data_IF_090720156349
#
_entry.id   IF_090720156349
#
_cell.length_a   1.000
_cell.length_b   1.000
_cell.length_c   1.000
_cell.angle_alpha   90.00
_cell.angle_beta   90.00
_cell.angle_gamma   90.00
#
_symmetry.space_group_name_H-M   'P 1'
#
loop_
_entity.id
_entity.type
_entity.pdbx_description
1 polymer ?
#
# COMPACT_ATOMS: atom_id res chain seq x y z
N UNK A 1 -1.30 -15.43 -13.73
CA UNK A 1 -1.89 -15.90 -15.39
C UNK A 1 -2.16 -14.18 -15.10
N UNK A 2 -2.52 -13.93 -16.24
CA UNK A 2 -2.73 -12.69 -16.74
C UNK A 2 -4.29 -12.38 -16.92
N UNK A 3 -5.08 -11.78 -16.04
CA UNK A 3 -6.49 -11.54 -16.30
C UNK A 3 -6.98 -10.39 -17.11
N UNK A 4 -7.73 -10.28 -18.04
CA UNK A 4 -8.53 -9.57 -18.92
C UNK A 4 -9.88 -8.96 -18.24
N UNK A 5 -9.15 -7.73 -18.45
CA UNK A 5 -10.28 -6.71 -18.55
C UNK A 5 -10.81 -5.94 -19.70
N UNK A 6 -12.22 -5.78 -19.67
CA UNK A 6 -12.70 -5.63 -20.95
C UNK A 6 -13.19 -3.79 -20.29
N UNK A 7 -12.69 -2.98 -21.25
CA UNK A 7 -12.65 -1.69 -21.15
C UNK A 7 -13.83 -0.68 -22.38
N UNK A 8 -13.77 0.29 -21.77
CA UNK A 8 -14.72 1.05 -22.93
C UNK A 8 -14.61 2.49 -22.87
N UNK A 9 -14.18 3.33 -23.85
CA UNK A 9 -14.20 4.96 -23.72
C UNK A 9 -15.36 6.04 -23.24
N UNK A 10 -14.84 6.39 -21.90
CA UNK A 10 -15.90 7.44 -21.72
C UNK A 10 -15.40 8.86 -22.32
N UNK A 11 -16.99 9.57 -22.36
CA UNK A 11 -17.30 10.35 -22.52
C UNK A 11 -17.16 11.62 -21.68
N UNK A 12 -17.96 11.37 -21.04
CA UNK A 12 -18.28 12.61 -19.65
C UNK A 12 -17.12 12.23 -19.06
N UNK A 13 -17.15 13.50 -18.10
CA UNK A 13 -15.96 13.89 -16.87
C UNK A 13 -16.60 14.62 -15.76
N UNK A 14 -16.33 14.53 -14.68
CA UNK A 14 -16.92 15.15 -13.65
C UNK A 14 -17.70 14.31 -12.28
N UNK A 15 -17.66 14.30 -11.30
CA UNK A 15 -18.34 14.26 -10.28
C UNK A 15 -19.73 13.19 -10.37
N UNK A 16 -21.03 13.88 -11.41
CA UNK A 16 -22.40 13.60 -11.32
C UNK A 16 -22.11 12.47 -12.22
N UNK A 17 -20.70 12.39 -13.52
CA UNK A 17 -20.53 11.39 -14.54
C UNK A 17 -20.10 10.08 -13.78
N UNK A 18 -19.26 10.45 -12.76
CA UNK A 18 -18.56 9.17 -12.22
C UNK A 18 -19.52 8.44 -11.38
N UNK A 19 -20.19 9.04 -10.48
CA UNK A 19 -21.55 8.13 -9.78
C UNK A 19 -22.32 7.86 -10.61
N UNK A 20 -22.46 8.10 -12.03
CA UNK A 20 -23.38 7.67 -12.66
C UNK A 20 -23.23 6.21 -13.07
N UNK A 21 -21.73 6.71 -13.69
CA UNK A 21 -21.22 5.07 -13.81
C UNK A 21 -21.11 3.58 -12.95
N UNK A 22 -21.00 4.59 -11.58
CA UNK A 22 -20.60 3.60 -10.33
C UNK A 22 -22.02 2.70 -10.53
N UNK A 23 -22.94 3.52 -10.33
CA UNK A 23 -24.75 3.14 -10.26
C UNK A 23 -24.91 2.16 -11.25
N UNK A 24 -24.50 1.46 -12.45
CA UNK A 24 -24.70 1.16 -13.44
C UNK A 24 -23.10 -0.48 -13.22
N UNK A 25 -23.03 -0.25 -12.43
CA UNK A 25 -21.80 -1.63 -12.66
C UNK A 25 -20.28 -1.19 -12.76
N UNK A 26 -20.26 0.34 -13.29
CA UNK A 26 -18.62 0.28 -14.36
C UNK A 26 -17.70 1.45 -13.02
N UNK A 27 -16.52 1.02 -13.31
CA UNK A 27 -15.56 2.15 -12.20
C UNK A 27 -14.74 3.08 -13.56
N UNK A 28 -14.48 3.91 -13.17
CA UNK A 28 -13.86 5.21 -13.51
C UNK A 28 -12.68 4.50 -13.88
N UNK A 29 -11.93 4.42 -15.45
CA UNK A 29 -10.45 4.33 -14.99
C UNK A 29 -9.61 5.26 -15.55
N UNK A 30 -7.90 5.33 -15.87
CA UNK A 30 -7.91 6.10 -16.32
C UNK A 30 -6.13 5.34 -17.02
N UNK A 31 -5.95 5.09 -18.19
CA UNK A 31 -4.88 4.47 -19.01
C UNK A 31 -3.71 5.59 -19.41
N UNK A 32 -2.87 5.66 -18.63
CA UNK A 32 -1.25 6.44 -18.94
C UNK A 32 0.39 5.78 -19.32
N UNK A 33 1.32 6.31 -19.64
CA UNK A 33 2.00 5.81 -20.14
C UNK A 33 2.49 5.92 -21.36
N UNK A 34 3.75 5.52 -21.36
CA UNK A 34 4.61 5.01 -22.82
C UNK A 34 4.44 6.29 -23.61
N UNK A 35 4.57 8.08 -22.71
CA UNK A 35 4.37 9.53 -23.75
C UNK A 35 3.32 9.27 -24.57
N UNK A 36 2.53 8.25 -24.87
CA UNK A 36 1.03 8.10 -25.02
C UNK A 36 0.09 9.17 -24.13
N UNK A 37 -0.89 9.79 -24.77
CA UNK A 37 -2.06 10.42 -24.27
C UNK A 37 -2.92 9.58 -23.29
N UNK A 38 -3.14 10.25 -22.42
CA UNK A 38 -3.94 9.71 -21.32
C UNK A 38 -5.13 9.29 -21.76
N UNK A 39 -5.66 7.96 -21.64
CA UNK A 39 -6.80 7.89 -22.09
C UNK A 39 -8.01 7.56 -20.74
N UNK A 40 -9.15 8.01 -20.73
CA UNK A 40 -10.52 8.02 -19.70
C UNK A 40 -11.44 6.89 -20.35
N UNK A 41 -10.85 5.77 -19.88
CA UNK A 41 -11.81 4.67 -19.75
C UNK A 41 -12.50 4.22 -18.86
N UNK A 42 -13.71 3.20 -18.79
CA UNK A 42 -14.44 2.55 -18.06
C UNK A 42 -14.05 1.25 -18.11
N UNK A 43 -14.46 0.50 -16.78
CA UNK A 43 -13.99 -1.05 -16.72
C UNK A 43 -15.42 -1.52 -15.88
N UNK A 44 -15.59 -2.77 -16.45
CA UNK A 44 -16.88 -3.62 -15.42
C UNK A 44 -16.35 -4.03 -14.44
N UNK A 45 -16.98 -3.23 -13.07
CA UNK A 45 -16.88 -3.82 -11.62
C UNK A 45 -16.30 -5.20 -11.34
N UNK A 46 -17.13 -5.93 -11.89
CA UNK A 46 -17.07 -7.39 -11.67
C UNK A 46 -15.54 -7.56 -12.55
N UNK A 47 -15.04 -7.19 -12.94
CA UNK A 47 -13.42 -7.95 -14.10
C UNK A 47 -12.63 -7.17 -13.00
N UNK A 48 -12.87 -5.91 -12.53
CA UNK A 48 -11.74 -5.32 -11.49
C UNK A 48 -11.68 -6.47 -10.24
N UNK A 49 -12.77 -6.48 -9.39
CA UNK A 49 -12.69 -7.22 -8.12
C UNK A 49 -12.19 -8.58 -8.98
N UNK A 50 -12.63 -9.29 -9.73
CA UNK A 50 -11.87 -10.34 -9.84
C UNK A 50 -10.28 -10.62 -10.10
N UNK A 51 -9.95 -9.63 -11.05
CA UNK A 51 -8.65 -9.53 -10.92
C UNK A 51 -7.82 -9.00 -9.61
N UNK A 52 -8.32 -7.96 -8.80
CA UNK A 52 -7.93 -7.91 -7.47
C UNK A 52 -7.89 -9.00 -6.18
N UNK A 53 -8.70 -9.76 -6.42
CA UNK A 53 -9.36 -11.20 -5.63
C UNK A 53 -8.30 -11.98 -6.26
N UNK A 54 -7.69 -12.47 -7.72
CA UNK A 54 -6.63 -13.23 -8.28
C UNK A 54 -5.48 -12.61 -8.01
N UNK A 55 -5.25 -11.48 -7.29
CA UNK A 55 -3.64 -10.82 -7.14
C UNK A 55 -3.21 -10.51 -8.29
N UNK A 56 -3.64 -10.37 -9.45
CA UNK A 56 -3.29 -9.92 -10.56
C UNK A 56 -2.49 -8.20 -10.55
N UNK A 57 -1.29 -8.06 -10.74
CA UNK A 57 -0.54 -6.71 -11.10
C UNK A 57 -0.97 -6.21 -12.57
N UNK A 58 -0.67 -7.23 -12.96
CA UNK A 58 -0.99 -6.70 -14.94
C UNK A 58 -2.19 -7.72 -15.58
N UNK A 59 -2.57 -6.79 -15.89
CA UNK A 59 -3.97 -7.10 -16.59
C UNK A 59 -3.73 -6.74 -17.91
N UNK A 60 -4.74 -7.46 -18.90
CA UNK A 60 -4.74 -7.42 -20.00
C UNK A 60 -5.94 -6.22 -20.49
N UNK A 61 -5.89 -5.83 -21.06
CA UNK A 61 -7.45 -4.26 -21.42
C UNK A 61 -7.66 -4.83 -22.64
N UNK A 62 -9.17 -4.96 -22.98
CA UNK A 62 -10.04 -5.70 -24.48
C UNK A 62 -11.06 -4.63 -24.56
N UNK A 63 -11.19 -5.19 -25.83
CA UNK A 63 -12.62 -3.42 -25.64
C UNK A 63 -11.87 -2.07 -26.62
N UNK A 64 -12.12 -1.22 -26.00
CA UNK A 64 -11.49 -0.07 -26.64
C UNK A 64 -10.02 0.53 -27.04
N UNK A 65 -9.31 -0.39 -26.00
CA UNK A 65 -7.80 -0.48 -25.92
C UNK A 65 -7.57 -1.58 -25.84
N UNK A 66 -6.99 -2.44 -26.82
CA UNK A 66 -5.94 -3.52 -26.14
C UNK A 66 -4.44 -3.25 -26.09
N UNK A 67 -4.12 -3.40 -25.05
CA UNK A 67 -2.94 -3.28 -24.39
C UNK A 67 -2.69 -4.41 -22.74
N UNK A 68 -1.55 -4.27 -22.78
CA UNK A 68 -1.18 -4.73 -21.29
C UNK A 68 -0.70 -3.35 -20.27
N UNK A 69 -1.34 -3.54 -19.00
CA UNK A 69 -1.61 -2.49 -18.29
C UNK A 69 -1.22 -2.90 -16.64
N UNK A 70 -0.15 -2.35 -15.98
CA UNK A 70 -0.02 -2.80 -14.39
C UNK A 70 -1.03 -1.93 -13.64
N UNK A 71 -1.60 -2.23 -13.07
CA UNK A 71 -2.49 -1.73 -11.74
C UNK A 71 -2.15 -1.05 -10.89
N UNK A 72 -1.76 0.37 -11.23
CA UNK A 72 -1.17 0.96 -10.09
C UNK A 72 -1.24 1.85 -9.14
N UNK A 73 -2.82 1.74 -8.62
CA UNK A 73 -3.97 2.24 -8.35
C UNK A 73 -4.89 2.09 -8.18
N UNK A 74 -5.40 1.52 -6.64
CA UNK A 74 -6.81 0.95 -6.45
C UNK A 74 -7.76 1.93 -5.69
N UNK A 75 -8.70 2.53 -5.83
CA UNK A 75 -9.24 3.02 -4.59
C UNK A 75 -10.54 2.49 -4.33
N UNK A 76 -10.76 2.63 -2.78
CA UNK A 76 -11.72 1.95 -2.77
C UNK A 76 -12.69 2.41 -1.95
N UNK A 77 -13.89 2.25 -1.82
CA UNK A 77 -15.06 3.25 -0.87
C UNK A 77 -14.27 3.09 0.60
N UNK A 78 -15.34 4.32 0.92
CA UNK A 78 -15.11 4.01 2.84
C UNK A 78 -15.38 3.05 3.57
N UNK A 79 -15.57 1.91 2.99
CA UNK A 79 -15.63 0.44 4.10
C UNK A 79 -15.10 -0.63 3.41
N UNK A 80 -14.24 -0.31 1.92
CA UNK A 80 -13.67 -1.16 1.41
C UNK A 80 -14.09 -2.16 0.50
N UNK A 81 -15.48 -1.96 0.08
CA UNK A 81 -16.38 -3.18 -0.40
C UNK A 81 -15.96 -2.99 -1.83
N UNK A 82 -16.13 -1.55 -2.50
CA UNK A 82 -16.10 -1.46 -3.67
C UNK A 82 -15.09 -0.52 -4.32
N UNK A 83 -14.96 -0.71 -5.74
CA UNK A 83 -13.40 -0.19 -6.17
C UNK A 83 -14.31 0.97 -6.65
N UNK A 84 -13.20 2.37 -6.16
CA UNK A 84 -13.99 3.68 -7.06
C UNK A 84 -13.58 4.25 -8.59
N UNK A 85 -12.22 4.36 -8.40
CA UNK A 85 -11.11 4.56 -9.66
C UNK A 85 -10.05 3.01 -9.57
N UNK A 86 -9.73 3.52 -10.47
CA UNK A 86 -8.40 2.44 -11.33
C UNK A 86 -7.57 2.89 -12.09
N UNK A 87 -6.11 3.27 -11.87
CA UNK A 87 -5.49 3.67 -12.53
C UNK A 87 -4.52 2.41 -13.28
N UNK A 88 -4.56 2.54 -14.62
CA UNK A 88 -3.74 1.60 -15.59
C UNK A 88 -2.56 2.43 -15.87
N UNK A 89 -1.35 1.65 -16.12
CA UNK A 89 -0.29 2.28 -16.21
C UNK A 89 0.33 1.31 -17.62
N UNK A 90 0.19 2.07 -18.73
CA UNK A 90 1.03 0.92 -20.00
C UNK A 90 2.48 0.24 -19.59
N UNK A 91 2.58 -0.91 -19.76
CA UNK A 91 3.50 -1.79 -19.16
C UNK A 91 3.76 -2.67 -21.06
N UNK A 92 4.97 -2.18 -21.01
CA UNK A 92 5.41 -3.56 -22.29
C UNK A 92 6.67 -4.73 -21.32
N UNK A 93 6.23 -6.00 -22.31
CA UNK A 93 7.02 -6.90 -21.35
C UNK A 93 8.04 -7.17 -20.59
N UNK A 94 8.63 -6.08 -21.28
CA UNK A 94 10.73 -5.58 -21.33
C UNK A 94 10.95 -4.45 -20.52
N UNK A 95 9.77 -4.14 -19.56
CA UNK A 95 9.40 -2.51 -18.91
C UNK A 95 9.97 -3.23 -17.30
N UNK A 96 11.15 -2.57 -16.64
CA UNK A 96 11.32 -2.27 -15.47
C UNK A 96 10.03 -1.92 -14.77
N UNK A 97 9.70 -2.07 -13.77
CA UNK A 97 8.31 -1.85 -12.94
C UNK A 97 8.54 -2.23 -11.53
N UNK A 98 8.01 -0.90 -10.55
CA UNK A 98 8.32 -1.04 -9.21
C UNK A 98 6.85 -1.30 -8.91
N UNK A 99 6.72 -2.54 -8.12
CA UNK A 99 5.07 -2.83 -7.62
C UNK A 99 5.43 -3.24 -6.18
N UNK A 100 4.52 -2.73 -5.30
CA UNK A 100 4.27 -3.01 -3.86
C UNK A 100 3.53 -4.77 -4.17
N UNK A 101 4.08 -6.00 -3.53
CA UNK A 101 3.86 -6.91 -3.23
C UNK A 101 3.74 -7.21 -2.32
N UNK A 102 2.76 -7.81 -1.44
CA UNK A 102 2.20 -8.48 0.07
C UNK A 102 3.42 -9.56 0.49
N UNK A 103 3.41 -9.95 1.59
CA UNK A 103 4.67 -10.59 2.15
C UNK A 103 3.85 -11.39 2.90
N UNK A 104 3.69 -12.93 2.72
CA UNK A 104 3.59 -13.77 3.50
C UNK A 104 4.31 -14.92 3.94
N UNK A 105 3.89 -15.27 5.40
CA UNK A 105 4.64 -16.15 6.43
C UNK A 105 4.70 -17.36 5.88
N UNK A 106 6.05 -18.15 5.59
CA UNK A 106 5.76 -19.35 5.50
C UNK A 106 6.73 -19.76 6.66
N UNK A 107 6.30 -21.48 7.33
CA UNK A 107 6.89 -22.18 8.14
C UNK A 107 6.32 -21.94 9.34
N UNK A 108 7.09 -22.68 10.44
CA UNK A 108 6.52 -22.38 12.03
C UNK A 108 7.66 -21.91 12.60
N UNK A 109 7.59 -20.68 13.18
CA UNK A 109 8.51 -19.84 13.80
C UNK A 109 9.22 -21.04 15.33
N UNK A 110 10.24 -21.21 15.66
CA UNK A 110 10.47 -21.78 16.70
C UNK A 110 10.65 -20.69 17.93
N UNK A 111 11.08 -19.40 17.63
CA UNK A 111 10.64 -18.35 18.43
C UNK A 111 9.17 -18.14 19.17
N UNK A 112 8.11 -18.72 18.06
CA UNK A 112 6.92 -19.04 18.72
C UNK A 112 6.52 -19.71 20.09
N UNK A 113 7.32 -20.94 19.79
CA UNK A 113 6.54 -22.13 20.31
C UNK A 113 7.72 -21.68 22.12
N UNK A 114 9.06 -20.79 21.56
CA UNK A 114 9.64 -20.17 23.01
C UNK A 114 8.73 -19.04 24.17
N UNK A 115 7.47 -18.56 22.99
CA UNK A 115 6.47 -17.77 23.82
C UNK A 115 6.55 -16.73 23.40
N UNK A 116 7.27 -16.62 22.18
CA UNK A 116 7.35 -14.96 21.31
C UNK A 116 6.14 -14.64 20.01
N UNK A 117 6.13 -13.90 19.87
CA UNK A 117 5.02 -13.33 19.04
C UNK A 117 5.89 -12.91 18.07
N UNK A 118 5.23 -13.25 16.82
CA UNK A 118 5.73 -12.91 15.56
C UNK A 118 5.24 -11.81 14.93
N UNK A 119 5.39 -10.90 14.86
CA UNK A 119 4.73 -9.14 14.02
C UNK A 119 5.44 -9.48 12.64
N UNK A 120 4.69 -9.01 11.88
CA UNK A 120 4.64 -8.32 10.66
C UNK A 120 4.46 -7.26 10.44
N UNK A 121 5.88 -6.50 10.63
CA UNK A 121 5.83 -4.83 10.88
C UNK A 121 5.42 -4.32 8.95
N UNK A 122 6.17 -4.90 8.01
CA UNK A 122 5.91 -4.55 6.84
C UNK A 122 4.67 -5.70 5.79
N UNK A 123 3.78 -5.16 5.64
CA UNK A 123 2.89 -5.69 5.18
C UNK A 123 2.63 -6.35 3.45
N UNK A 124 3.50 -5.08 3.09
CA UNK A 124 3.78 -4.90 1.76
C UNK A 124 5.50 -4.54 1.66
N UNK A 125 5.78 -4.81 0.60
CA UNK A 125 7.46 -4.95 -0.18
C UNK A 125 7.56 -3.98 -1.26
N UNK A 126 8.10 -3.29 -1.53
CA UNK A 126 8.66 -3.03 -2.62
C UNK A 126 9.47 -3.43 -3.80
N UNK A 127 9.47 -3.85 -4.84
CA UNK A 127 10.11 -4.74 -5.83
C UNK A 127 9.99 -4.50 -6.96
N UNK A 128 11.40 -4.21 -7.68
CA UNK A 128 11.32 -4.27 -9.15
C UNK A 128 11.48 -5.21 -9.91
N UNK A 129 10.97 -5.31 -10.93
CA UNK A 129 10.52 -6.70 -11.74
C UNK A 129 10.04 -6.31 -13.34
N UNK A 130 10.03 -7.38 -13.89
CA UNK A 130 9.85 -7.35 -15.28
C UNK A 130 8.54 -7.32 -15.52
N UNK A 131 7.65 -6.61 -16.59
CA UNK A 131 6.10 -6.55 -15.93
C UNK A 131 5.72 -8.10 -16.74
N UNK A 132 6.30 -8.85 -16.93
CA UNK A 132 6.54 -10.05 -17.67
C UNK A 132 6.01 -11.19 -16.25
N UNK A 133 7.01 -10.90 -15.20
CA UNK A 133 7.21 -11.94 -14.02
C UNK A 133 7.02 -11.15 -12.93
N UNK A 134 5.91 -10.49 -12.48
CA UNK A 134 5.23 -9.44 -11.17
C UNK A 134 4.79 -11.11 -10.36
N UNK A 135 5.77 -10.88 -9.16
CA UNK A 135 5.30 -12.11 -8.28
C UNK A 135 3.57 -11.50 -7.45
N UNK A 136 2.51 -12.34 -7.23
CA UNK A 136 1.64 -12.40 -6.50
C UNK A 136 1.73 -12.08 -5.72
N UNK A 137 3.04 -12.78 -4.77
CA UNK A 137 3.62 -12.69 -3.26
C UNK A 137 4.78 -12.89 -3.38
N UNK A 138 5.58 -12.70 -2.03
CA UNK A 138 6.66 -12.89 -1.57
C UNK A 138 6.38 -13.57 -0.40
N UNK A 139 7.22 -14.94 -0.38
CA UNK A 139 7.32 -15.31 0.84
C UNK A 139 8.41 -15.12 2.29
N UNK A 140 8.42 -15.26 3.15
CA UNK A 140 9.49 -14.57 4.40
C UNK A 140 9.63 -16.15 5.02
N UNK A 141 10.39 -16.86 5.06
CA UNK A 141 10.62 -18.21 5.58
C UNK A 141 10.97 -17.56 7.41
N UNK A 142 10.23 -18.03 8.08
CA UNK A 142 10.01 -17.60 9.42
C UNK A 142 11.07 -19.04 9.99
N UNK A 143 11.10 -20.15 9.67
CA UNK A 143 11.38 -21.06 10.34
C UNK A 143 12.73 -21.33 10.92
N UNK A 144 13.17 -20.07 10.96
CA UNK A 144 14.57 -19.82 11.46
C UNK A 144 14.83 -18.70 12.35
N UNK A 145 13.70 -18.31 12.48
CA UNK A 145 13.19 -16.75 13.87
C UNK A 145 13.05 -17.58 14.85
N UNK A 146 14.52 -17.02 15.43
CA UNK A 146 14.27 -17.21 17.29
C UNK A 146 13.77 -16.09 17.82
N UNK A 147 13.77 -15.98 18.89
CA UNK A 147 13.43 -14.68 19.92
C UNK A 147 14.46 -13.62 19.82
N UNK A 148 13.64 -12.18 19.75
CA UNK A 148 14.64 -11.20 19.76
C UNK A 148 15.42 -10.77 17.89
N UNK A 149 14.75 -11.98 17.29
CA UNK A 149 15.43 -12.17 15.73
C UNK A 149 14.68 -11.37 14.89
N UNK A 150 15.00 -10.84 14.03
CA UNK A 150 14.12 -10.10 12.72
C UNK A 150 14.51 -10.55 11.33
N UNK A 151 13.33 -10.82 10.66
CA UNK A 151 14.09 -10.69 9.20
C UNK A 151 13.97 -9.53 8.55
N UNK A 152 15.26 -9.36 7.23
CA UNK A 152 15.12 -8.06 6.74
C UNK A 152 14.56 -7.88 5.04
N UNK A 153 14.27 -7.36 4.23
CA UNK A 153 14.21 -7.59 2.75
C UNK A 153 15.17 -8.32 2.37
N UNK A 154 16.37 -8.58 1.73
CA UNK A 154 17.22 -9.16 1.76
C UNK A 154 17.07 -10.85 2.47
N UNK A 155 16.55 -10.97 3.03
CA UNK A 155 16.21 -12.18 3.55
C UNK A 155 15.18 -13.16 2.80
N UNK A 156 14.44 -12.50 1.88
CA UNK A 156 13.10 -12.91 1.30
C UNK A 156 12.91 -13.47 0.57
N UNK A 157 12.58 -14.78 -0.05
CA UNK A 157 12.54 -15.68 -1.36
C UNK A 157 12.01 -14.87 -2.51
N UNK A 158 13.04 -14.13 -2.94
CA UNK A 158 12.32 -13.36 -4.46
C UNK A 158 12.88 -14.20 -5.33
N UNK A 159 11.67 -14.15 -6.33
CA UNK A 159 11.13 -14.75 -7.02
C UNK A 159 11.51 -14.72 -8.50
N UNK A 160 12.16 -15.04 -9.51
CA UNK A 160 12.28 -14.74 -11.60
C UNK A 160 13.12 -13.18 -11.22
N UNK A 161 14.00 -12.95 -10.43
CA UNK A 161 14.81 -12.21 -10.62
C UNK A 161 14.53 -11.00 -10.10
N UNK A 162 13.53 -10.73 -9.26
CA UNK A 162 13.08 -9.33 -8.77
C UNK A 162 14.05 -8.86 -8.12
N UNK A 163 14.43 -7.77 -8.26
CA UNK A 163 15.14 -7.24 -6.63
C UNK A 163 14.32 -6.32 -5.64
N UNK A 164 15.33 -6.17 -4.81
CA UNK A 164 14.15 -4.97 -3.59
C UNK A 164 14.74 -3.98 -4.11
N UNK A 165 13.36 -3.13 -4.35
CA UNK A 165 13.13 -1.79 -4.44
C UNK A 165 13.49 -0.77 -3.29
N UNK A 166 13.14 -1.35 -2.20
CA UNK A 166 13.61 -0.68 -1.18
C UNK A 166 14.90 -1.05 -0.39
N UNK A 167 14.71 0.00 0.67
CA UNK A 167 16.53 -0.54 1.31
C UNK A 167 16.69 -1.75 1.65
N UNK A 168 17.53 -2.81 1.48
CA UNK A 168 17.85 -4.46 2.31
C UNK A 168 18.06 -4.34 3.54
N UNK A 169 17.86 -3.27 4.30
CA UNK A 169 18.17 -3.10 5.80
C UNK A 169 17.29 -3.03 6.55
N UNK A 170 15.76 -3.03 5.70
CA UNK A 170 14.69 -2.54 6.33
C UNK A 170 14.30 -3.69 6.76
N UNK A 171 13.19 -3.97 7.82
CA UNK A 171 13.00 -5.00 8.89
C UNK A 171 11.51 -5.36 8.19
N UNK A 172 11.51 -6.42 7.89
CA UNK A 172 9.91 -6.93 7.39
C UNK A 172 9.23 -8.01 8.60
N UNK A 173 9.95 -8.94 9.09
CA UNK A 173 9.51 -9.47 10.48
C UNK A 173 10.19 -9.42 11.42
N UNK A 174 9.50 -9.41 12.70
CA UNK A 174 10.25 -9.34 14.25
C UNK A 174 9.64 -10.98 14.56
N UNK A 175 10.38 -11.08 15.91
CA UNK A 175 9.62 -11.95 16.83
C UNK A 175 10.29 -11.64 18.24
N UNK A 176 9.12 -10.83 19.02
CA UNK A 176 9.41 -10.55 20.41
C UNK A 176 8.46 -11.12 21.53
N UNK A 177 9.24 -11.04 22.59
CA UNK A 177 8.20 -11.79 23.61
C UNK A 177 7.09 -10.55 23.53
N UNK A 178 5.41 -10.97 23.96
CA UNK A 178 4.58 -10.59 24.87
C UNK A 178 5.19 -9.27 25.78
N UNK A 179 5.14 -8.10 26.09
CA UNK A 179 5.28 -7.47 27.01
C UNK A 179 6.81 -6.73 26.89
N UNK A 180 7.27 -6.97 26.55
CA UNK A 180 8.70 -6.51 26.11
C UNK A 180 8.49 -4.67 24.95
N UNK A 181 7.89 -3.19 25.47
CA UNK A 181 7.81 -2.22 24.31
C UNK A 181 9.16 -2.04 24.52
N UNK A 182 9.58 -2.54 22.81
CA UNK A 182 11.23 -1.91 22.62
C UNK A 182 10.98 -0.64 22.60
N UNK A 183 11.59 0.28 23.92
CA UNK A 183 11.53 1.64 24.10
C UNK A 183 13.30 1.87 22.94
N UNK A 184 12.71 2.19 22.01
CA UNK A 184 13.82 2.44 20.80
C UNK A 184 14.44 3.81 21.97
N UNK A 185 15.88 3.41 21.56
CA UNK A 185 16.64 3.95 22.42
C UNK A 185 17.08 5.54 21.41
N UNK A 186 16.23 6.60 21.66
CA UNK A 186 16.25 7.56 21.78
C UNK A 186 17.70 8.52 22.45
N UNK A 187 18.45 8.58 21.89
CA UNK A 187 19.86 8.98 23.12
C UNK A 187 19.58 10.13 23.22
N UNK A 188 20.13 10.47 24.55
CA UNK A 188 19.93 11.10 25.63
C UNK A 188 20.71 12.33 25.11
N UNK A 189 20.28 13.27 24.46
CA UNK A 189 20.43 14.94 24.07
C UNK A 189 20.12 15.66 25.19
N UNK A 190 21.10 16.08 26.03
CA UNK A 190 20.71 17.59 26.61
C UNK A 190 19.69 17.81 27.55
N UNK A 191 20.27 17.86 28.97
CA UNK A 191 19.01 18.89 30.15
C UNK A 191 18.76 19.99 29.20
N UNK A 192 17.46 20.41 29.33
CA UNK A 192 17.28 21.33 29.65
C UNK A 192 15.53 21.52 30.61
N UNK A 193 16.34 21.81 32.01
CA UNK A 193 14.86 21.55 32.91
C UNK A 193 13.95 23.45 32.51
N UNK A 194 12.58 22.84 32.46
CA UNK A 194 11.62 23.91 32.59
C UNK A 194 11.52 24.62 33.93
N UNK A 195 12.05 25.73 33.98
CA UNK A 195 11.35 26.54 35.12
C UNK A 195 9.82 26.47 35.27
N UNK A 196 9.29 26.29 36.68
CA UNK A 196 8.39 26.56 36.91
C UNK A 196 7.75 27.59 37.52
N UNK A 197 7.54 28.57 36.71
CA UNK A 197 6.92 29.92 37.51
C UNK A 197 5.53 29.72 37.38
N UNK A 198 5.70 30.43 39.15
CA UNK A 198 4.47 30.77 39.88
C UNK A 198 3.65 31.16 40.00
N UNK A 199 2.20 30.86 40.11
CA UNK A 199 0.99 30.88 39.73
C UNK A 199 0.85 32.23 40.96
N UNK A 200 0.42 33.28 40.65
CA UNK A 200 0.54 34.49 41.61
C UNK A 200 -0.96 35.22 40.97
N UNK A 201 -1.84 35.48 41.91
CA UNK A 201 -3.53 35.80 42.13
C UNK A 201 -3.37 36.97 42.83
N UNK A 202 -4.16 37.75 41.57
CA UNK A 202 -4.67 38.88 42.76
C UNK A 202 -5.93 39.60 41.73
N UNK A 203 -7.41 39.47 41.75
CA UNK A 203 -7.99 40.16 42.20
C UNK A 203 -8.28 41.79 42.12
N UNK A 204 -9.38 42.01 41.59
CA UNK A 204 -10.37 43.03 41.71
C UNK A 204 -9.96 44.05 40.29
N UNK A 205 -11.07 44.48 40.19
CA UNK A 205 -11.45 46.43 39.46
C UNK A 205 -12.52 45.97 38.37
N UNK A 206 -13.86 45.90 38.61
CA UNK A 206 -14.90 46.82 38.17
C UNK A 206 -14.87 47.84 37.26
N UNK A 207 -16.07 48.17 37.02
CA UNK A 207 -16.54 49.38 36.47
C UNK A 207 -16.67 49.60 35.00
N UNK A 208 -17.60 49.70 34.55
CA UNK A 208 -18.58 50.74 33.71
C UNK A 208 -18.27 51.37 32.28
N UNK A 209 -19.47 50.87 31.79
CA UNK A 209 -20.61 52.26 30.60
C UNK A 209 -19.62 52.52 29.55
N UNK A 210 -20.75 52.28 28.97
CA UNK A 210 -21.49 53.55 27.88
C UNK A 210 -21.12 53.76 26.57
N UNK A 211 -21.65 53.15 25.63
CA UNK A 211 -22.45 53.95 24.45
C UNK A 211 -21.02 54.63 23.52
N UNK A 212 -21.49 54.26 22.65
CA UNK A 212 -22.23 54.89 21.60
C UNK A 212 -22.19 53.93 19.79
#
# INVERSE_FOLDING_TARGET
>A
MSDTVEVSLRKGKGTRESQRLRKQGLVPAILYGHGEKCVDLSAKREAVEAAVRHGSRVVNLTGAVKTSALVRELQWDTYGVEPIHIDFLRVSASDRIRVKVPVHLKGECPGQRAGGLVNLVQHEVDLECTADHVPEFVYANVGHLELGHTIKVKDLELLHGAKPGADPEETVVTCMLPGKKTEEVAAPSGGVEPEVIGRKAAEEGEAEAGKE
#
